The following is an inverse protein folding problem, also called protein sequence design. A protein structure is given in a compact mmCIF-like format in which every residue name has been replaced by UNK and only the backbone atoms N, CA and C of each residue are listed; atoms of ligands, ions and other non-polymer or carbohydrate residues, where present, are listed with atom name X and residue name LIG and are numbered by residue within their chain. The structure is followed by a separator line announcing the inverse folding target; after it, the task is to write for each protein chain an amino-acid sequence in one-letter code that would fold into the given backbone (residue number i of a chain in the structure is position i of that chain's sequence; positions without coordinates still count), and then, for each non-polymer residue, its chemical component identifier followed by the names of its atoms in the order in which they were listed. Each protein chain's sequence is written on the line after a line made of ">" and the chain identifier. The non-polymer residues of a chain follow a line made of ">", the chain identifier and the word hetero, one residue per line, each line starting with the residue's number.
data_IF_226963676044
#
_entry.id   IF_226963676044
#
_cell.length_a   1.000
_cell.length_b   1.000
_cell.length_c   1.000
_cell.angle_alpha   90.00
_cell.angle_beta   90.00
_cell.angle_gamma   90.00
#
_symmetry.space_group_name_H-M   'P 1'
#
loop_
_entity.id
_entity.type
_entity.pdbx_description
1 polymer ?
#
# COMPACT_ATOMS: atom_id res chain seq x y z
N UNK A 1 38.43 -52.75 90.66
CA UNK A 1 37.21 -53.15 90.42
C UNK A 1 36.33 -51.81 89.79
N UNK A 2 36.27 -51.24 89.04
CA UNK A 2 35.04 -50.33 88.74
C UNK A 2 35.14 -49.23 88.93
N UNK A 3 34.53 -48.48 87.73
CA UNK A 3 34.41 -46.89 87.27
C UNK A 3 34.13 -46.11 88.55
N UNK A 4 34.66 -44.94 88.63
CA UNK A 4 33.68 -43.80 87.76
C UNK A 4 34.46 -42.57 87.77
N UNK A 5 34.65 -42.06 85.98
CA UNK A 5 35.25 -40.54 85.99
C UNK A 5 34.25 -39.44 86.48
N UNK A 6 34.71 -38.63 87.28
CA UNK A 6 33.59 -37.66 88.04
C UNK A 6 33.40 -36.61 87.09
N UNK A 7 32.00 -36.64 86.43
CA UNK A 7 31.16 -36.09 85.20
C UNK A 7 31.56 -34.43 86.18
N UNK A 8 32.06 -33.69 84.92
CA UNK A 8 31.55 -32.13 85.14
C UNK A 8 30.74 -31.52 84.97
N UNK A 9 29.90 -31.43 85.68
CA UNK A 9 28.72 -30.72 85.58
C UNK A 9 28.52 -29.47 84.70
N UNK A 10 28.26 -29.52 83.38
CA UNK A 10 28.31 -28.61 81.91
C UNK A 10 27.71 -27.27 83.06
N UNK A 11 27.87 -26.13 83.06
CA UNK A 11 27.54 -24.95 83.90
C UNK A 11 26.00 -24.60 82.87
N UNK A 12 25.40 -23.58 82.98
CA UNK A 12 24.21 -23.47 82.13
C UNK A 12 24.54 -22.66 80.94
N UNK A 13 25.82 -21.71 81.72
CA UNK A 13 26.11 -20.66 80.44
C UNK A 13 26.86 -21.58 79.04
N UNK A 14 26.98 -22.62 79.19
CA UNK A 14 27.92 -22.97 77.93
C UNK A 14 26.66 -24.05 77.37
N UNK A 15 25.80 -24.62 77.88
CA UNK A 15 24.46 -24.79 76.91
C UNK A 15 24.05 -23.91 76.67
N UNK A 16 23.49 -22.58 77.02
CA UNK A 16 23.06 -20.70 76.33
C UNK A 16 23.55 -20.96 75.25
N UNK A 17 25.56 -20.50 75.13
CA UNK A 17 26.37 -20.38 74.06
C UNK A 17 26.17 -21.42 73.25
N UNK A 18 25.80 -22.69 73.37
CA UNK A 18 25.66 -24.17 72.29
C UNK A 18 24.21 -23.84 71.62
N UNK A 19 23.88 -23.66 72.37
CA UNK A 19 22.11 -22.95 71.69
C UNK A 19 21.69 -21.88 70.70
N UNK A 20 22.63 -20.44 71.08
CA UNK A 20 22.91 -19.53 70.79
C UNK A 20 23.65 -19.32 69.00
N UNK A 21 24.73 -20.69 69.42
CA UNK A 21 25.34 -20.73 68.34
C UNK A 21 24.29 -21.75 66.50
N UNK A 22 23.70 -22.68 67.57
CA UNK A 22 22.77 -23.42 66.83
C UNK A 22 21.34 -22.30 66.05
N UNK A 23 21.12 -21.24 67.06
CA UNK A 23 19.96 -20.56 66.38
C UNK A 23 20.40 -19.62 65.91
N UNK A 24 21.96 -19.18 65.52
CA UNK A 24 21.89 -18.59 64.30
C UNK A 24 22.73 -19.48 63.06
N UNK A 25 23.17 -20.44 63.26
CA UNK A 25 23.41 -21.61 62.11
C UNK A 25 22.04 -21.97 61.54
N UNK A 26 20.94 -21.89 62.30
CA UNK A 26 19.52 -22.15 61.92
C UNK A 26 19.24 -20.70 60.90
N UNK A 27 19.43 -19.92 61.43
CA UNK A 27 19.30 -18.56 60.62
C UNK A 27 19.73 -18.58 59.44
N UNK A 28 21.25 -19.05 59.33
CA UNK A 28 22.11 -18.60 58.18
C UNK A 28 21.46 -19.81 57.63
N UNK A 29 21.11 -20.84 57.69
CA UNK A 29 20.74 -21.59 56.94
C UNK A 29 19.28 -21.41 56.11
N UNK A 30 18.56 -20.73 57.34
CA UNK A 30 17.27 -20.20 56.53
C UNK A 30 17.71 -18.95 55.08
N UNK A 31 18.47 -17.97 55.79
CA UNK A 31 19.07 -17.41 54.64
C UNK A 31 19.40 -17.92 53.67
N UNK A 32 20.41 -18.97 53.57
CA UNK A 32 20.94 -19.53 52.39
C UNK A 32 19.93 -20.53 51.57
N UNK A 33 19.05 -20.78 51.77
CA UNK A 33 17.62 -21.67 51.29
C UNK A 33 16.80 -20.82 50.63
N UNK A 34 16.18 -19.50 51.29
CA UNK A 34 15.46 -18.17 51.24
C UNK A 34 16.26 -17.78 49.82
N UNK A 35 17.33 -17.15 49.85
CA UNK A 35 18.60 -17.02 48.18
C UNK A 35 18.25 -17.14 47.17
N UNK A 36 18.27 -18.92 46.94
CA UNK A 36 18.37 -18.94 45.62
C UNK A 36 16.50 -19.03 44.98
N UNK A 37 15.38 -18.70 46.15
CA UNK A 37 14.30 -18.89 45.85
C UNK A 37 13.78 -17.37 44.67
N UNK A 38 14.67 -16.69 46.01
CA UNK A 38 14.38 -14.80 45.46
C UNK A 38 15.32 -14.78 43.94
N UNK A 39 16.28 -15.20 44.38
CA UNK A 39 17.40 -15.19 42.84
C UNK A 39 16.96 -15.99 41.56
N UNK A 40 15.67 -16.67 41.39
CA UNK A 40 15.13 -17.44 40.39
C UNK A 40 14.10 -16.57 39.95
N UNK A 41 12.69 -15.93 40.79
CA UNK A 41 12.07 -14.91 40.79
C UNK A 41 12.77 -13.75 40.07
N UNK A 42 13.52 -13.45 40.74
CA UNK A 42 14.57 -11.88 40.09
C UNK A 42 14.67 -12.24 38.49
N UNK A 43 15.32 -13.61 38.35
CA UNK A 43 16.24 -14.03 37.30
C UNK A 43 14.78 -13.87 36.23
N UNK A 44 13.62 -14.85 36.50
CA UNK A 44 12.87 -15.01 35.80
C UNK A 44 11.37 -13.66 35.15
N UNK A 45 11.76 -12.62 36.52
CA UNK A 45 11.16 -11.39 35.82
C UNK A 45 12.09 -10.38 34.92
N UNK A 46 13.29 -10.56 35.02
CA UNK A 46 14.59 -10.31 34.23
C UNK A 46 14.33 -10.69 32.57
N UNK A 47 14.21 -12.28 32.86
CA UNK A 47 13.80 -12.70 31.41
C UNK A 47 11.99 -12.40 31.08
N UNK A 48 11.11 -12.55 31.96
CA UNK A 48 10.13 -11.75 31.19
C UNK A 48 9.93 -10.31 30.31
N UNK A 49 10.88 -9.28 31.38
CA UNK A 49 11.23 -7.62 31.41
C UNK A 49 12.35 -7.94 29.59
N UNK A 50 13.04 -8.76 29.67
CA UNK A 50 13.99 -9.18 28.45
C UNK A 50 12.72 -9.54 27.15
N UNK A 51 12.17 -10.19 27.40
CA UNK A 51 10.76 -10.39 26.21
C UNK A 51 10.09 -9.43 25.90
N UNK A 52 9.45 -8.80 26.74
CA UNK A 52 8.53 -7.60 26.32
C UNK A 52 9.30 -6.45 25.65
N UNK A 53 10.53 -6.22 26.40
CA UNK A 53 11.30 -5.38 25.31
C UNK A 53 11.78 -5.77 23.82
N UNK A 54 12.07 -7.28 23.59
CA UNK A 54 12.21 -7.55 22.89
C UNK A 54 10.73 -7.13 21.61
N UNK A 55 9.72 -7.46 21.94
CA UNK A 55 8.89 -7.51 21.70
C UNK A 55 8.26 -6.05 21.36
N UNK A 56 8.42 -5.00 22.15
CA UNK A 56 8.37 -3.77 21.40
C UNK A 56 9.47 -3.12 21.01
N UNK A 57 10.46 -3.34 20.76
CA UNK A 57 11.39 -3.13 19.71
C UNK A 57 10.64 -3.78 18.30
N UNK A 58 10.26 -5.08 18.03
CA UNK A 58 9.63 -5.63 16.89
C UNK A 58 8.37 -4.73 16.62
N UNK A 59 7.25 -4.87 17.24
CA UNK A 59 6.29 -3.47 17.23
C UNK A 59 6.97 -2.54 16.45
N UNK A 60 7.88 -1.60 17.18
CA UNK A 60 8.08 -0.25 16.73
C UNK A 60 8.42 -0.16 15.47
N UNK A 61 9.30 -1.56 14.92
CA UNK A 61 9.80 -1.42 13.87
C UNK A 61 8.94 -2.14 12.29
N UNK A 62 7.74 -2.68 13.26
CA UNK A 62 6.89 -2.98 12.53
C UNK A 62 5.74 -1.86 12.28
N UNK A 63 6.06 -0.64 13.40
CA UNK A 63 5.21 0.51 13.29
C UNK A 63 5.78 1.15 11.73
N UNK A 64 7.32 1.67 12.21
CA UNK A 64 7.80 2.22 11.61
C UNK A 64 7.89 1.79 10.15
N UNK A 65 7.47 0.27 9.47
CA UNK A 65 7.39 0.08 8.17
C UNK A 65 6.17 0.58 7.59
N UNK A 66 5.40 -0.05 8.46
CA UNK A 66 3.42 0.42 7.54
C UNK A 66 3.57 1.60 8.05
N UNK A 67 4.04 2.32 8.65
CA UNK A 67 3.40 4.15 8.54
C UNK A 67 4.50 4.55 7.16
N UNK A 68 5.20 4.36 6.73
CA UNK A 68 6.58 4.15 5.62
C UNK A 68 5.93 3.34 3.98
N UNK A 69 5.40 2.75 4.59
CA UNK A 69 4.40 2.15 3.20
C UNK A 69 3.14 2.48 3.11
N UNK A 70 2.53 3.33 3.93
CA UNK A 70 0.93 4.66 4.02
C UNK A 70 1.92 5.29 3.26
N UNK A 71 2.28 5.92 3.47
CA UNK A 71 2.76 7.36 2.89
C UNK A 71 3.39 7.27 1.62
N UNK A 72 4.02 5.74 1.68
CA UNK A 72 4.40 5.62 -0.40
C UNK A 72 2.97 5.04 -0.97
N UNK A 73 2.28 4.79 -0.17
CA UNK A 73 0.99 4.35 -1.06
C UNK A 73 0.05 5.79 -1.11
N UNK A 74 -0.05 7.01 -0.35
CA UNK A 74 -0.68 7.87 -0.58
C UNK A 74 0.03 9.06 -1.29
N UNK A 75 1.51 9.00 -1.54
CA UNK A 75 1.94 9.70 -2.70
C UNK A 75 1.83 9.22 -3.87
N UNK A 76 1.72 7.75 -4.00
CA UNK A 76 1.19 7.03 -5.07
C UNK A 76 0.04 7.34 -5.44
N UNK A 77 -0.75 7.33 -4.83
CA UNK A 77 -1.94 8.18 -5.36
C UNK A 77 -2.44 9.54 -5.39
N UNK A 78 -1.55 10.48 -4.59
CA UNK A 78 -1.52 12.00 -5.09
C UNK A 78 -0.60 12.10 -7.01
N UNK A 79 0.31 11.27 -7.12
CA UNK A 79 0.47 11.41 -8.40
C UNK A 79 -0.40 10.52 -9.42
N UNK A 80 -0.74 9.73 -9.33
CA UNK A 80 -1.94 8.93 -10.10
C UNK A 80 -3.31 9.86 -10.11
N UNK A 81 -3.50 10.43 -9.51
CA UNK A 81 -4.83 11.87 -9.79
C UNK A 81 -4.27 12.44 -10.23
N UNK A 82 -3.30 13.74 -10.46
CA UNK A 82 -2.56 14.43 -11.06
C UNK A 82 -2.37 13.95 -12.94
N UNK A 83 -1.97 12.68 -12.78
CA UNK A 83 -1.99 12.34 -14.06
C UNK A 83 -3.04 11.84 -14.31
N UNK A 84 -4.28 11.37 -13.61
CA UNK A 84 -5.63 10.89 -14.57
C UNK A 84 -6.28 12.69 -15.20
N UNK A 85 -6.26 13.59 -14.45
CA UNK A 85 -6.86 14.72 -14.25
C UNK A 85 -5.89 15.35 -15.80
N UNK A 86 -4.86 15.53 -15.62
CA UNK A 86 -3.90 15.91 -16.91
C UNK A 86 -4.35 14.99 -18.11
N UNK A 87 -4.40 13.59 -18.23
CA UNK A 87 -4.75 12.83 -19.10
C UNK A 87 -6.21 12.98 -19.41
N UNK A 88 -7.32 13.31 -18.52
CA UNK A 88 -8.81 13.64 -18.95
C UNK A 88 -8.55 15.05 -20.17
N UNK A 89 -8.08 15.99 -19.52
CA UNK A 89 -8.27 17.06 -20.38
C UNK A 89 -7.50 17.32 -21.41
N UNK A 90 -6.56 16.21 -22.03
CA UNK A 90 -5.42 16.01 -23.36
C UNK A 90 -6.63 15.27 -24.07
N UNK A 91 -7.65 14.31 -23.73
CA UNK A 91 -8.24 13.47 -23.66
C UNK A 91 -9.42 14.57 -24.47
N UNK A 92 -9.90 15.43 -23.32
CA UNK A 92 -10.77 16.08 -24.53
C UNK A 92 -10.68 17.36 -24.85
N UNK A 93 -9.47 17.22 -24.76
CA UNK A 93 -8.48 18.21 -26.13
C UNK A 93 -8.61 17.55 -27.18
N UNK A 94 -8.29 16.64 -27.73
CA UNK A 94 -8.01 15.49 -28.55
C UNK A 94 -9.33 15.29 -29.33
N UNK A 95 -10.11 14.85 -28.51
CA UNK A 95 -11.87 14.83 -28.97
C UNK A 95 -12.36 15.77 -29.28
N UNK A 96 -12.53 17.04 -28.84
CA UNK A 96 -12.89 18.42 -29.30
C UNK A 96 -12.21 18.62 -30.90
N UNK A 97 -10.66 18.61 -30.95
CA UNK A 97 -10.09 18.88 -31.83
C UNK A 97 -10.62 17.51 -33.07
N UNK A 98 -10.72 15.92 -32.84
CA UNK A 98 -11.19 15.33 -33.84
C UNK A 98 -12.71 15.39 -34.53
N UNK A 99 -13.35 16.20 -33.28
CA UNK A 99 -15.23 16.49 -33.69
C UNK A 99 -14.94 17.73 -34.74
N UNK A 100 -13.86 18.65 -34.60
CA UNK A 100 -13.62 19.65 -35.60
C UNK A 100 -13.35 19.34 -36.70
N UNK A 101 -12.30 18.37 -36.92
CA UNK A 101 -11.38 17.91 -38.36
C UNK A 101 -13.05 16.83 -39.27
N UNK A 102 -13.72 15.91 -38.41
CA UNK A 102 -14.73 15.68 -38.61
C UNK A 102 -15.86 16.26 -39.27
N UNK A 103 -16.67 17.65 -38.33
CA UNK A 103 -16.81 18.63 -39.44
C UNK A 103 -16.51 19.04 -40.79
N UNK A 104 -15.30 19.36 -40.81
CA UNK A 104 -15.01 20.13 -41.59
C UNK A 104 -14.84 19.34 -43.08
N UNK A 105 -14.63 18.00 -42.27
CA UNK A 105 -14.68 16.54 -43.64
C UNK A 105 -15.43 16.68 -44.27
N UNK A 106 -16.89 16.57 -43.24
CA UNK A 106 -18.52 16.31 -43.33
C UNK A 106 -18.86 17.84 -44.59
N UNK A 107 -18.26 18.77 -44.12
CA UNK A 107 -18.76 20.04 -45.05
C UNK A 107 -18.06 19.87 -46.55
N UNK A 108 -16.98 19.57 -46.61
CA UNK A 108 -15.91 19.23 -47.83
C UNK A 108 -16.86 17.97 -48.29
N UNK A 109 -17.17 16.95 -48.30
CA UNK A 109 -18.36 16.39 -48.76
C UNK A 109 -19.43 16.52 -49.24
N UNK A 110 -19.98 16.74 -48.49
CA UNK A 110 -21.18 18.06 -49.01
C UNK A 110 -21.48 18.94 -49.85
N UNK A 111 -19.99 19.36 -50.08
CA UNK A 111 -19.37 20.54 -50.70
C UNK A 111 -19.51 20.01 -52.44
N UNK A 112 -18.40 19.12 -51.94
CA UNK A 112 -17.88 18.26 -53.26
C UNK A 112 -19.44 17.71 -54.03
N UNK A 113 -20.41 17.20 -53.30
CA UNK A 113 -21.99 16.82 -53.89
C UNK A 113 -22.58 17.81 -54.62
N UNK A 114 -22.77 19.17 -53.93
CA UNK A 114 -23.44 20.20 -54.41
C UNK A 114 -22.89 20.67 -55.91
N UNK A 115 -21.42 20.71 -55.70
CA UNK A 115 -20.54 21.33 -57.50
C UNK A 115 -20.90 19.78 -58.37
N UNK A 116 -21.75 18.63 -57.90
CA UNK A 116 -22.23 17.72 -59.08
C UNK A 116 -21.21 16.60 -59.52
N UNK A 117 -20.71 15.61 -58.45
CA UNK A 117 -20.18 14.06 -59.08
C UNK A 117 -20.69 13.60 -57.76
N UNK A 118 -21.66 12.51 -58.39
CA UNK A 118 -22.01 11.45 -58.16
C UNK A 118 -22.55 10.50 -56.89
N UNK A 119 -23.42 9.39 -57.32
CA UNK A 119 -24.43 8.27 -56.37
C UNK A 119 -23.83 8.25 -55.28
N UNK A 120 -22.26 8.18 -55.18
CA UNK A 120 -21.31 7.62 -54.20
C UNK A 120 -21.20 8.13 -53.08
N UNK A 121 -21.85 9.85 -53.22
CA UNK A 121 -21.80 10.48 -51.87
C UNK A 121 -22.81 10.30 -50.66
N UNK A 122 -24.42 9.73 -51.54
CA UNK A 122 -25.12 9.73 -50.75
C UNK A 122 -25.13 8.21 -50.19
N UNK A 123 -24.41 7.41 -50.18
CA UNK A 123 -23.94 6.54 -49.35
C UNK A 123 -22.75 6.80 -48.02
N UNK A 124 -22.24 8.01 -48.20
CA UNK A 124 -21.20 8.64 -47.31
C UNK A 124 -21.71 9.42 -46.32
N UNK A 125 -23.03 10.06 -46.57
CA UNK A 125 -23.59 10.95 -45.95
C UNK A 125 -25.09 10.17 -45.10
N UNK A 126 -25.09 8.44 -45.21
CA UNK A 126 -25.69 7.39 -44.24
C UNK A 126 -25.08 6.61 -43.40
N UNK A 127 -23.45 7.06 -43.78
CA UNK A 127 -22.55 6.32 -42.66
C UNK A 127 -23.29 6.47 -41.04
N UNK A 128 -22.94 5.09 -40.31
CA UNK A 128 -23.81 6.37 -39.01
C UNK A 128 -22.48 6.04 -37.96
N UNK A 129 -21.05 6.01 -38.66
CA UNK A 129 -20.15 6.12 -37.70
C UNK A 129 -18.66 6.74 -38.83
N UNK A 130 -17.90 7.77 -38.11
CA UNK A 130 -16.68 8.62 -38.55
C UNK A 130 -15.83 7.72 -38.86
N UNK A 131 -15.30 6.46 -38.61
CA UNK A 131 -14.47 5.18 -39.14
C UNK A 131 -14.82 5.14 -40.40
N UNK A 132 -16.27 4.23 -39.83
CA UNK A 132 -17.00 4.05 -41.74
C UNK A 132 -16.99 5.20 -43.16
N UNK A 133 -17.27 6.17 -42.61
CA UNK A 133 -17.40 7.19 -42.74
C UNK A 133 -15.94 7.96 -43.76
N UNK A 134 -14.89 7.50 -43.33
CA UNK A 134 -13.43 7.74 -43.36
C UNK A 134 -13.12 6.38 -44.43
N UNK A 135 -13.57 5.32 -43.91
CA UNK A 135 -13.17 4.08 -44.69
C UNK A 135 -13.84 4.28 -46.45
N UNK A 136 -15.25 4.46 -46.05
CA UNK A 136 -15.82 4.78 -47.34
C UNK A 136 -15.24 5.83 -48.45
N UNK A 137 -14.39 7.16 -47.68
CA UNK A 137 -14.42 8.22 -47.94
C UNK A 137 -13.14 8.05 -48.99
N UNK A 138 -11.78 7.23 -48.48
CA UNK A 138 -10.73 6.82 -49.12
C UNK A 138 -10.55 6.14 -50.46
N UNK A 139 -12.14 5.21 -50.77
CA UNK A 139 -12.39 4.61 -51.35
C UNK A 139 -13.04 5.06 -52.62
N UNK A 140 -13.20 6.81 -52.93
CA UNK A 140 -13.44 7.66 -53.58
C UNK A 140 -11.80 8.03 -54.13
N UNK A 141 -11.67 7.38 -55.65
CA UNK A 141 -10.46 8.43 -56.41
C UNK A 141 -10.22 9.45 -56.76
N UNK A 142 -11.48 10.38 -55.92
CA UNK A 142 -11.63 11.84 -56.05
C UNK A 142 -11.13 12.76 -55.45
N UNK A 143 -9.69 12.24 -54.34
CA UNK A 143 -9.48 13.05 -53.00
C UNK A 143 -7.87 14.09 -53.90
N UNK A 144 -8.08 15.13 -53.68
CA UNK A 144 -7.17 15.86 -53.43
C UNK A 144 -6.36 15.37 -52.21
N UNK A 145 -4.57 16.00 -52.66
CA UNK A 145 -3.76 15.51 -51.34
C UNK A 145 -3.95 16.12 -50.36
N UNK A 146 -4.47 17.28 -49.71
CA UNK A 146 -4.81 17.96 -48.97
C UNK A 146 -5.75 17.39 -48.25
N UNK A 147 -6.44 16.75 -49.04
CA UNK A 147 -8.18 16.15 -48.07
C UNK A 147 -7.40 14.92 -47.52
N UNK A 148 -6.49 13.73 -48.33
CA UNK A 148 -6.13 12.72 -47.75
C UNK A 148 -5.04 12.92 -46.31
N UNK A 149 -4.41 13.82 -46.41
CA UNK A 149 -3.75 14.33 -45.50
C UNK A 149 -4.50 14.52 -43.90
N UNK A 150 -5.71 15.38 -44.36
CA UNK A 150 -6.59 15.73 -43.01
C UNK A 150 -6.97 14.08 -42.24
N UNK A 151 -7.33 13.67 -43.65
CA UNK A 151 -8.30 12.43 -43.19
C UNK A 151 -6.93 11.62 -42.47
N UNK A 152 -5.77 11.06 -42.91
CA UNK A 152 -4.78 10.23 -42.30
C UNK A 152 -4.40 11.13 -40.80
N UNK A 153 -4.78 12.17 -40.69
CA UNK A 153 -4.19 12.88 -39.06
C UNK A 153 -5.75 12.46 -38.74
N UNK A 154 -6.66 12.72 -38.95
CA UNK A 154 -8.01 12.27 -37.91
C UNK A 154 -7.64 10.86 -37.95
N UNK A 155 -7.76 10.11 -38.62
CA UNK A 155 -7.90 8.77 -38.05
C UNK A 155 -7.02 8.53 -37.17
N UNK A 156 -5.72 8.95 -37.28
CA UNK A 156 -4.47 8.83 -36.46
C UNK A 156 -4.95 9.83 -35.22
N UNK A 157 -5.64 10.43 -35.06
CA UNK A 157 -5.96 11.24 -33.98
C UNK A 157 -7.16 10.18 -33.11
N UNK A 158 -7.46 9.99 -33.70
CA UNK A 158 -8.68 8.85 -33.60
C UNK A 158 -8.12 7.44 -32.80
N UNK A 159 -7.14 6.92 -32.95
CA UNK A 159 -6.34 5.98 -32.81
C UNK A 159 -6.23 6.07 -31.59
N UNK A 160 -5.10 7.67 -31.08
CA UNK A 160 -4.63 7.91 -30.35
C UNK A 160 -5.67 8.37 -29.06
N UNK A 161 -7.18 8.70 -29.18
CA UNK A 161 -7.82 8.83 -28.61
C UNK A 161 -8.47 7.74 -27.76
N UNK A 162 -8.81 6.77 -28.59
CA UNK A 162 -8.47 4.85 -28.67
C UNK A 162 -7.75 4.54 -27.36
N UNK A 163 -6.72 4.59 -27.43
CA UNK A 163 -5.49 4.43 -26.55
C UNK A 163 -5.40 5.08 -25.17
N UNK A 164 -5.58 6.46 -25.49
CA UNK A 164 -5.85 7.37 -24.35
C UNK A 164 -7.33 7.14 -23.52
N UNK A 165 -7.95 6.98 -23.99
CA UNK A 165 -9.25 6.08 -23.66
C UNK A 165 -9.04 4.82 -22.22
N UNK A 166 -8.12 3.83 -22.90
CA UNK A 166 -7.88 2.86 -22.29
C UNK A 166 -6.62 2.95 -21.23
N UNK A 167 -6.12 3.86 -21.39
CA UNK A 167 -4.80 4.47 -20.26
C UNK A 167 -5.82 4.77 -19.39
N UNK A 168 -6.56 5.32 -19.69
CA UNK A 168 -7.25 6.48 -18.67
C UNK A 168 -7.96 5.62 -17.79
N UNK A 169 -8.45 4.70 -18.41
CA UNK A 169 -9.59 3.77 -17.60
C UNK A 169 -8.35 2.71 -17.07
N UNK A 170 -7.37 2.35 -17.30
CA UNK A 170 -6.08 1.51 -16.48
C UNK A 170 -6.08 2.51 -15.12
N UNK A 171 -5.73 3.46 -15.42
CA UNK A 171 -5.52 5.13 -14.13
C UNK A 171 -5.92 4.52 -13.44
N UNK A 172 -7.60 4.72 -13.64
CA UNK A 172 -8.65 4.60 -12.57
C UNK A 172 -8.21 3.64 -11.67
N UNK A 173 -8.56 1.59 -12.77
CA UNK A 173 -8.43 1.19 -11.78
C UNK A 173 -7.20 1.06 -10.76
N UNK A 174 -6.11 1.04 -11.25
CA UNK A 174 -5.14 1.35 -10.38
C UNK A 174 -5.62 2.30 -9.12
N UNK A 175 -5.98 3.60 -9.45
CA UNK A 175 -6.10 4.53 -8.56
C UNK A 175 -6.90 3.73 -7.54
N UNK A 176 -8.11 2.85 -7.78
CA UNK A 176 -9.27 2.40 -6.91
C UNK A 176 -8.49 1.24 -6.09
N UNK A 177 -7.82 0.64 -6.52
CA UNK A 177 -7.02 -0.59 -5.79
C UNK A 177 -5.80 -0.37 -5.11
N UNK A 178 -4.99 1.10 -5.21
CA UNK A 178 -4.38 1.80 -3.99
C UNK A 178 -5.05 2.38 -2.87
N UNK A 179 -6.55 2.85 -3.04
CA UNK A 179 -7.16 3.50 -2.23
C UNK A 179 -8.07 2.10 -1.23
N UNK A 180 -8.01 0.99 -2.07
CA UNK A 180 -8.26 -0.10 -1.26
C UNK A 180 -7.01 -0.08 -0.43
N UNK A 181 -6.36 -0.36 -0.62
CA UNK A 181 -4.47 -0.80 -0.12
C UNK A 181 -4.76 0.12 0.72
N UNK A 182 -5.22 1.74 0.93
CA UNK A 182 -4.43 2.59 1.76
C UNK A 182 -5.39 2.64 2.69
N UNK A 183 -6.86 2.43 2.61
CA UNK A 183 -7.29 1.80 3.55
C UNK A 183 -7.17 0.58 5.07
N UNK A 184 -6.73 -0.55 3.98
CA UNK A 184 -6.37 -1.59 4.90
C UNK A 184 -5.40 -1.38 5.56
N UNK A 185 -4.19 -0.78 5.06
CA UNK A 185 -2.85 0.29 5.78
C UNK A 185 -3.60 0.42 7.16
N UNK A 186 -4.56 1.56 6.79
CA UNK A 186 -5.28 2.62 8.28
C UNK A 186 -5.52 1.24 9.35
N UNK A 187 -6.59 0.50 8.42
CA UNK A 187 -7.06 -0.50 9.61
C UNK A 187 -5.99 -1.27 10.54
N UNK A 188 -5.00 -1.75 9.77
CA UNK A 188 -3.32 -2.31 10.65
C UNK A 188 -2.91 -1.83 11.71
N UNK A 189 -2.32 -0.24 10.93
CA UNK A 189 -2.12 1.02 12.26
C UNK A 189 -2.80 0.93 13.33
N UNK A 190 -4.26 1.03 12.59
CA UNK A 190 -5.38 1.61 14.37
C UNK A 190 -5.39 0.11 14.57
N UNK A 191 -4.98 -1.41 14.80
CA UNK A 191 -5.31 -2.22 15.39
C UNK A 191 -3.77 -2.16 16.43
N UNK A 192 -2.46 -1.88 15.63
CA UNK A 192 -1.56 -2.51 16.01
C UNK A 192 -1.50 -1.30 17.30
N UNK A 193 -2.17 0.04 16.68
CA UNK A 193 -1.72 1.35 18.00
C UNK A 193 -2.55 1.11 19.23
N UNK A 194 -3.49 -0.07 19.18
CA UNK A 194 -4.41 -0.24 20.24
C UNK A 194 -3.52 -2.04 21.38
N UNK A 195 -2.52 -2.09 20.72
CA UNK A 195 -2.08 -3.34 21.62
C UNK A 195 -1.19 -2.49 22.49
N UNK A 196 -1.48 -3.32 23.70
CA UNK A 196 -0.59 -2.38 25.06
C UNK A 196 0.88 -2.87 25.50
#
# INVERSE_FOLDING_TARGET
>A
MRFAPKAAAKGPRSELLRAAMLAVALLFMLWQALMPALADQISEKKEQARSVERQLASLQNELNRLTSELNQTQSRIATLQASIEKNQAQLQQAEAECQKWQAILSERVVSMYKEGNLSAMEVLLECDDFNTFVNSFNYMSRIGNHDAEIIAATQKLMGDIRQKRIELENQKSEYQSYLSKLNSQKSSLQLNSLLP
#
